data_IF_045002214645
#
_entry.id   IF_045002214645
#
_cell.length_a   1.000
_cell.length_b   1.000
_cell.length_c   1.000
_cell.angle_alpha   90.00
_cell.angle_beta   90.00
_cell.angle_gamma   90.00
#
_symmetry.space_group_name_H-M   'P 1'
#
loop_
_entity.id
_entity.type
_entity.pdbx_description
1 polymer ?
#
# COMPACT_ATOMS: atom_id res chain seq x y z
N UNK A 1 25.62 -66.16 -22.35
CA UNK A 1 26.93 -65.89 -22.50
C UNK A 1 27.23 -64.81 -23.75
N UNK A 2 26.07 -64.05 -24.65
CA UNK A 2 26.57 -63.33 -25.51
C UNK A 2 26.93 -61.79 -24.89
N UNK A 3 25.90 -61.23 -24.03
CA UNK A 3 26.37 -59.99 -23.48
C UNK A 3 27.69 -59.62 -23.12
N UNK A 4 28.53 -60.31 -22.66
CA UNK A 4 29.59 -60.52 -22.06
C UNK A 4 30.98 -60.10 -22.56
N UNK A 5 30.42 -60.91 -24.39
CA UNK A 5 31.17 -60.59 -25.43
C UNK A 5 31.00 -59.42 -25.98
N UNK A 6 30.17 -58.48 -26.26
CA UNK A 6 29.70 -57.00 -26.17
C UNK A 6 30.15 -55.74 -25.64
N UNK A 7 30.31 -55.96 -24.41
CA UNK A 7 31.52 -55.51 -23.50
C UNK A 7 32.56 -55.64 -23.67
N UNK A 8 33.55 -56.45 -23.94
CA UNK A 8 35.13 -56.37 -24.84
C UNK A 8 35.86 -56.25 -25.85
N UNK A 9 34.61 -55.55 -26.70
CA UNK A 9 35.06 -54.77 -28.09
C UNK A 9 34.81 -53.36 -27.37
N UNK A 10 36.56 -52.88 -27.84
CA UNK A 10 36.65 -51.62 -27.88
C UNK A 10 36.53 -50.45 -28.14
N UNK A 11 35.71 -50.79 -29.43
CA UNK A 11 34.68 -49.69 -30.16
C UNK A 11 33.63 -50.02 -29.72
N UNK A 12 32.35 -50.66 -28.41
CA UNK A 12 31.47 -50.70 -27.80
C UNK A 12 31.76 -49.74 -26.55
N UNK A 13 33.17 -49.68 -26.08
CA UNK A 13 33.44 -49.74 -24.93
C UNK A 13 33.45 -47.20 -25.07
N UNK A 14 34.12 -47.26 -25.74
CA UNK A 14 34.64 -46.16 -26.54
C UNK A 14 32.50 -45.56 -27.25
N UNK A 15 32.01 -45.89 -27.66
CA UNK A 15 30.38 -45.77 -27.87
C UNK A 15 29.68 -45.19 -26.45
N UNK A 16 29.90 -46.02 -25.42
CA UNK A 16 29.40 -46.53 -24.22
C UNK A 16 29.90 -44.75 -23.57
N UNK A 17 31.80 -45.13 -23.41
CA UNK A 17 32.31 -43.57 -22.96
C UNK A 17 31.30 -42.34 -23.46
N UNK A 18 31.47 -42.24 -24.69
CA UNK A 18 30.83 -40.89 -25.62
C UNK A 18 29.32 -40.95 -25.17
N UNK A 19 28.66 -41.72 -25.00
CA UNK A 19 27.17 -41.66 -24.44
C UNK A 19 27.10 -41.22 -23.27
N UNK A 20 27.80 -41.30 -22.87
CA UNK A 20 28.57 -40.80 -21.13
C UNK A 20 28.34 -39.63 -20.77
N UNK A 21 29.66 -39.22 -21.80
CA UNK A 21 30.02 -37.71 -21.50
C UNK A 21 28.58 -36.86 -22.54
N UNK A 22 27.85 -37.29 -23.08
CA UNK A 22 26.74 -36.70 -23.97
C UNK A 22 25.84 -36.33 -22.96
N UNK A 23 25.24 -37.92 -22.29
CA UNK A 23 24.31 -37.58 -20.99
C UNK A 23 24.99 -36.84 -19.76
N UNK A 24 26.75 -36.62 -19.50
CA UNK A 24 26.89 -35.33 -18.66
C UNK A 24 26.87 -34.42 -18.84
N UNK A 25 27.05 -33.85 -20.23
CA UNK A 25 26.85 -32.63 -21.06
C UNK A 25 25.92 -32.35 -20.64
N UNK A 26 24.28 -33.07 -21.36
CA UNK A 26 23.29 -32.72 -21.45
C UNK A 26 22.52 -32.55 -20.04
N UNK A 27 22.74 -32.92 -19.25
CA UNK A 27 22.98 -33.05 -17.63
C UNK A 27 23.64 -31.42 -17.15
N UNK A 28 24.49 -31.85 -17.48
CA UNK A 28 25.24 -30.16 -17.26
C UNK A 28 24.69 -28.48 -18.06
N UNK A 29 24.32 -28.88 -19.12
CA UNK A 29 23.72 -27.55 -19.97
C UNK A 29 22.11 -27.44 -19.45
N UNK A 30 21.61 -28.68 -19.17
CA UNK A 30 20.29 -28.59 -18.50
C UNK A 30 20.32 -27.79 -17.39
N UNK A 31 21.24 -28.13 -16.53
CA UNK A 31 21.56 -27.61 -15.01
C UNK A 31 21.99 -25.94 -14.90
N UNK A 32 22.58 -25.56 -16.40
CA UNK A 32 23.21 -23.81 -16.63
C UNK A 32 21.73 -23.78 -17.18
N UNK A 33 21.08 -24.20 -17.75
CA UNK A 33 19.67 -23.56 -18.61
C UNK A 33 18.82 -23.32 -17.30
N UNK A 34 18.57 -23.67 -16.48
CA UNK A 34 18.28 -22.90 -15.49
C UNK A 34 18.13 -21.27 -14.48
N UNK A 35 18.54 -20.81 -15.82
CA UNK A 35 18.42 -19.14 -15.61
C UNK A 35 17.51 -19.32 -13.84
N UNK A 36 18.34 -19.21 -12.79
CA UNK A 36 17.55 -18.48 -11.89
C UNK A 36 17.25 -17.17 -12.13
N UNK A 37 15.60 -17.21 -12.62
CA UNK A 37 15.03 -16.04 -12.43
C UNK A 37 15.00 -15.62 -11.24
N UNK A 38 15.93 -15.07 -10.49
CA UNK A 38 16.21 -14.66 -9.57
C UNK A 38 15.65 -12.96 -9.78
N UNK A 39 14.15 -13.20 -9.90
CA UNK A 39 13.55 -11.20 -10.41
C UNK A 39 14.65 -10.36 -9.20
N UNK A 40 14.89 -9.84 -9.81
CA UNK A 40 16.41 -8.47 -8.94
C UNK A 40 15.00 -8.12 -8.31
N UNK A 41 15.30 -8.14 -7.00
CA UNK A 41 14.20 -7.90 -5.90
C UNK A 41 14.55 -6.13 -5.92
N UNK A 42 13.42 -5.82 -6.35
CA UNK A 42 13.35 -4.44 -6.06
C UNK A 42 12.50 -3.79 -5.24
N UNK A 43 13.87 -2.89 -4.74
CA UNK A 43 13.71 -2.37 -3.07
C UNK A 43 13.23 -0.94 -3.35
N UNK A 44 12.54 -0.36 -2.35
CA UNK A 44 12.14 0.93 -2.49
C UNK A 44 12.88 1.71 -0.91
N UNK A 45 13.99 3.04 -1.00
CA UNK A 45 14.76 3.60 0.06
C UNK A 45 13.44 4.57 0.29
N UNK A 46 13.11 4.52 1.19
CA UNK A 46 12.22 5.79 1.82
C UNK A 46 12.76 6.89 1.17
N UNK A 47 12.56 7.85 1.04
CA UNK A 47 12.65 8.81 0.76
C UNK A 47 12.31 10.30 1.81
N UNK A 48 11.50 9.62 2.74
CA UNK A 48 11.11 10.35 4.22
C UNK A 48 11.48 9.41 5.27
N UNK A 49 12.55 9.52 5.20
CA UNK A 49 13.45 8.70 6.41
C UNK A 49 13.64 10.52 7.60
N UNK A 50 13.83 11.57 6.76
CA UNK A 50 14.27 12.84 6.98
C UNK A 50 13.21 13.11 8.65
N UNK A 51 11.86 12.37 8.13
CA UNK A 51 10.92 12.77 9.57
C UNK A 51 11.40 12.22 10.50
N UNK A 52 11.56 10.75 10.34
CA UNK A 52 11.98 9.64 11.50
C UNK A 52 11.72 10.49 12.85
N UNK A 53 12.67 11.68 13.18
CA UNK A 53 12.95 12.55 14.30
C UNK A 53 11.54 13.48 14.80
N UNK A 54 10.73 13.27 14.14
CA UNK A 54 9.35 14.51 14.55
C UNK A 54 8.18 12.89 14.75
N UNK A 55 8.43 12.13 14.37
CA UNK A 55 7.72 10.60 14.79
C UNK A 55 8.06 9.98 15.87
N UNK A 56 9.63 10.20 15.98
CA UNK A 56 9.76 10.05 17.61
C UNK A 56 9.51 10.56 18.46
N UNK A 57 9.23 11.68 18.35
CA UNK A 57 9.13 12.98 19.25
C UNK A 57 7.77 12.75 19.27
N UNK A 58 7.18 12.31 18.34
CA UNK A 58 5.32 12.40 18.57
C UNK A 58 4.89 11.18 19.56
N UNK A 59 5.73 9.92 18.78
CA UNK A 59 4.94 8.92 19.45
C UNK A 59 5.69 8.87 21.16
N UNK A 60 6.47 9.76 21.80
CA UNK A 60 6.70 10.01 23.34
C UNK A 60 6.31 10.49 23.99
N UNK A 61 5.20 11.68 23.32
CA UNK A 61 4.34 12.34 23.73
C UNK A 61 3.18 11.58 23.49
N UNK A 62 2.60 10.57 23.11
CA UNK A 62 1.28 9.97 22.98
C UNK A 62 1.16 9.14 24.36
N UNK A 63 1.88 9.24 26.03
CA UNK A 63 2.30 7.90 26.51
C UNK A 63 0.74 7.50 27.16
N UNK A 64 -0.30 8.52 26.97
CA UNK A 64 -1.61 8.32 27.72
C UNK A 64 -2.89 8.22 26.50
N UNK A 65 -2.77 7.47 25.48
CA UNK A 65 -3.37 7.48 24.29
C UNK A 65 -4.01 6.27 24.68
N UNK A 66 -5.75 6.20 24.35
CA UNK A 66 -6.74 5.94 24.46
C UNK A 66 -7.33 4.80 23.47
N UNK A 67 -7.78 3.47 23.56
CA UNK A 67 -8.15 2.62 22.11
C UNK A 67 -9.18 3.46 21.38
N UNK A 68 -9.54 3.91 20.46
CA UNK A 68 -10.99 3.60 19.23
C UNK A 68 -11.52 2.89 20.46
N UNK A 69 -12.83 4.05 20.15
CA UNK A 69 -14.33 3.51 20.42
C UNK A 69 -15.15 2.05 19.89
N UNK A 70 -14.50 1.58 18.80
CA UNK A 70 -14.62 0.76 17.93
C UNK A 70 -14.56 -0.69 18.19
N UNK A 71 -15.51 -1.66 18.33
CA UNK A 71 -15.07 -3.07 18.05
C UNK A 71 -13.96 -3.92 17.10
N UNK A 72 -13.84 -3.45 16.09
CA UNK A 72 -13.19 -3.61 14.93
C UNK A 72 -12.95 -2.53 14.02
N UNK A 73 -11.67 -2.52 13.28
CA UNK A 73 -11.45 -1.01 12.60
C UNK A 73 -11.07 -2.17 11.21
N UNK A 74 -11.89 -2.09 10.05
CA UNK A 74 -11.17 -2.24 9.03
C UNK A 74 -10.26 -0.91 7.81
N UNK A 75 -10.56 0.02 8.04
CA UNK A 75 -9.98 0.96 7.35
C UNK A 75 -10.30 2.67 8.41
N UNK A 76 -9.47 3.25 7.64
CA UNK A 76 -9.46 4.61 8.20
C UNK A 76 -8.89 5.92 6.76
N UNK A 77 -9.57 6.89 7.31
CA UNK A 77 -8.91 7.55 6.08
C UNK A 77 -8.40 8.81 7.03
N UNK A 78 -6.95 9.13 6.66
CA UNK A 78 -6.02 9.95 7.02
C UNK A 78 -5.21 10.75 6.09
N UNK A 79 -4.32 12.01 6.42
CA UNK A 79 -3.94 12.85 5.42
C UNK A 79 -2.24 12.46 4.98
N UNK A 80 -1.92 12.82 4.11
CA UNK A 80 -0.26 12.17 3.85
C UNK A 80 0.68 13.76 3.77
N UNK A 81 0.18 14.83 4.63
CA UNK A 81 0.57 16.43 4.02
C UNK A 81 2.23 16.32 5.30
N UNK A 82 3.09 15.17 5.14
CA UNK A 82 3.77 15.51 6.52
C UNK A 82 4.98 16.63 6.23
N UNK A 83 5.46 17.26 6.99
CA UNK A 83 5.26 16.67 8.57
C UNK A 83 4.26 17.85 9.68
N UNK A 84 3.65 18.23 8.72
CA UNK A 84 2.53 18.57 9.67
C UNK A 84 1.46 17.96 10.12
N UNK A 85 1.37 16.88 9.47
CA UNK A 85 0.41 16.14 10.25
C UNK A 85 0.66 14.57 11.01
N UNK A 86 2.21 14.77 10.78
CA UNK A 86 2.41 13.97 12.07
C UNK A 86 1.96 13.32 13.28
N UNK A 87 1.78 14.25 14.03
CA UNK A 87 1.33 14.01 15.39
C UNK A 87 0.38 13.79 15.32
N UNK A 88 -0.94 13.70 14.51
CA UNK A 88 -2.39 13.01 14.26
C UNK A 88 -1.77 11.76 13.44
N UNK A 89 -1.16 11.30 12.42
CA UNK A 89 -0.77 10.15 12.15
C UNK A 89 -0.49 9.47 13.43
N UNK A 90 0.51 9.62 14.22
CA UNK A 90 0.64 8.66 15.54
C UNK A 90 0.03 8.87 16.27
N UNK A 91 -0.85 9.61 16.47
CA UNK A 91 -2.23 9.84 17.05
C UNK A 91 -3.25 8.52 16.70
N UNK A 92 -3.61 8.46 15.58
CA UNK A 92 -4.75 7.60 14.86
C UNK A 92 -3.93 6.10 14.59
N UNK A 93 -2.74 6.01 14.20
CA UNK A 93 -2.37 4.71 14.21
C UNK A 93 -1.48 4.04 15.49
N UNK A 94 -1.72 5.09 16.99
CA UNK A 94 -1.36 4.48 18.04
C UNK A 94 -2.67 3.59 18.78
N UNK A 95 -4.03 4.36 18.48
CA UNK A 95 -4.97 4.16 19.05
C UNK A 95 -5.74 3.28 18.36
N UNK A 96 -5.41 3.06 16.93
CA UNK A 96 -5.08 1.52 16.42
C UNK A 96 -4.82 0.18 16.85
N UNK A 97 -3.70 0.60 17.11
CA UNK A 97 -2.42 -0.63 17.96
C UNK A 97 -3.31 -1.05 19.04
N UNK A 98 -3.86 0.28 19.78
CA UNK A 98 -4.58 -0.15 21.04
C UNK A 98 -5.65 -0.88 20.96
N UNK A 99 -6.24 -0.61 19.95
CA UNK A 99 -7.61 -1.16 19.75
C UNK A 99 -7.85 -2.67 18.85
N UNK A 100 -6.86 -3.35 18.23
CA UNK A 100 -6.43 -4.54 17.62
C UNK A 100 -5.55 -4.65 17.55
N UNK A 101 -4.82 -6.32 16.80
CA UNK A 101 -3.83 -6.67 16.52
C UNK A 101 -4.19 -6.01 15.27
N UNK A 102 -3.09 -5.75 14.07
CA UNK A 102 -3.04 -5.88 13.02
C UNK A 102 -1.59 -5.96 12.48
N UNK A 103 -1.69 -6.74 11.50
CA UNK A 103 -0.23 -7.18 10.83
C UNK A 103 -0.51 -6.56 9.34
N UNK A 104 -1.37 -6.48 8.42
CA UNK A 104 -1.49 -5.69 7.27
C UNK A 104 -1.89 -4.76 6.91
N UNK A 105 -1.35 -3.71 6.28
CA UNK A 105 -1.94 -2.76 5.92
C UNK A 105 -1.81 -2.57 3.86
N UNK A 106 -3.29 -2.01 3.59
CA UNK A 106 -3.03 -1.98 2.15
C UNK A 106 -2.97 -0.28 2.62
N UNK A 107 -2.39 0.65 1.40
CA UNK A 107 -2.51 2.21 1.64
C UNK A 107 -2.67 2.20 0.57
N UNK A 108 -4.28 2.80 0.27
CA UNK A 108 -4.50 3.75 -1.39
C UNK A 108 -4.23 4.86 -1.16
N UNK A 109 -3.76 5.88 -1.88
CA UNK A 109 -3.78 7.33 -2.36
C UNK A 109 -3.74 7.51 -3.80
N UNK A 110 -3.20 8.79 -4.18
CA UNK A 110 -3.13 9.08 -5.67
C UNK A 110 -1.57 9.18 -5.91
N UNK A 111 -1.76 8.90 -7.49
CA UNK A 111 -0.73 8.91 -8.33
C UNK A 111 -0.24 10.43 -8.59
N UNK A 112 0.48 10.92 -7.83
CA UNK A 112 0.19 12.66 -7.63
C UNK A 112 0.79 13.37 -9.38
N UNK A 113 1.53 12.37 -10.05
CA UNK A 113 2.50 12.52 -10.98
C UNK A 113 1.40 11.73 -12.62
N UNK A 114 0.92 11.00 -11.98
CA UNK A 114 0.27 10.10 -13.01
C UNK A 114 1.57 9.21 -13.83
N UNK A 115 2.44 9.20 -13.24
CA UNK A 115 3.98 8.33 -13.62
C UNK A 115 3.26 6.74 -13.74
N UNK A 116 2.38 5.87 -13.09
CA UNK A 116 1.93 4.75 -13.34
C UNK A 116 1.33 4.10 -14.61
N UNK A 117 2.26 3.22 -15.14
CA UNK A 117 2.24 2.72 -17.13
C UNK A 117 0.38 2.28 -16.29
N UNK A 118 -0.45 2.38 -15.18
CA UNK A 118 -1.79 1.71 -15.81
C UNK A 118 -2.70 3.02 -14.56
N UNK A 119 -3.68 2.83 -15.11
CA UNK A 119 -4.82 3.87 -14.37
C UNK A 119 -4.65 4.00 -12.69
N UNK A 120 -4.54 2.37 -11.91
CA UNK A 120 -4.12 1.77 -10.73
C UNK A 120 -2.84 0.81 -10.91
N UNK A 121 -1.99 1.11 -9.89
CA UNK A 121 -0.81 0.91 -9.97
C UNK A 121 -0.52 0.36 -8.49
N UNK A 122 0.18 -0.71 -7.88
CA UNK A 122 0.47 -1.59 -7.01
C UNK A 122 1.98 -1.77 -6.80
N UNK A 123 2.55 -1.99 -5.69
CA UNK A 123 4.23 -1.85 -5.42
C UNK A 123 3.97 -3.64 -4.55
N UNK A 124 5.11 -4.60 -5.23
CA UNK A 124 4.99 -5.49 -4.48
C UNK A 124 6.67 -5.71 -4.38
N UNK A 125 7.23 -4.33 -3.79
CA UNK A 125 8.61 -4.63 -3.66
C UNK A 125 8.61 -4.31 -2.18
N UNK A 126 9.93 -4.41 -1.23
CA UNK A 126 9.64 -3.98 -0.04
C UNK A 126 10.67 -2.79 0.18
N UNK A 127 10.25 -1.74 0.94
CA UNK A 127 10.17 -0.56 1.22
C UNK A 127 11.27 -0.41 2.72
N UNK A 128 12.11 0.24 2.94
CA UNK A 128 13.42 0.51 3.64
C UNK A 128 13.30 1.56 4.30
N UNK A 129 12.86 1.64 5.19
CA UNK A 129 12.27 2.92 6.27
C UNK A 129 13.77 2.83 7.26
N UNK A 130 13.80 3.77 8.30
CA UNK A 130 14.60 4.46 9.52
C UNK A 130 14.46 2.99 10.74
N UNK A 131 13.41 2.63 10.59
CA UNK A 131 12.29 1.94 11.19
C UNK A 131 12.66 -0.01 10.82
N UNK A 132 13.20 0.01 9.73
CA UNK A 132 13.32 -1.23 9.30
C UNK A 132 12.82 -1.52 7.95
N UNK A 133 12.72 -2.73 7.41
CA UNK A 133 12.29 -3.35 6.13
C UNK A 133 10.77 -3.47 6.04
N UNK A 134 9.94 -3.36 5.22
CA UNK A 134 8.75 -3.10 5.43
C UNK A 134 8.29 -4.03 4.34
N UNK A 135 7.67 -5.64 4.49
CA UNK A 135 7.47 -6.38 3.30
C UNK A 135 5.77 -6.07 3.10
N UNK A 136 5.46 -6.42 1.54
CA UNK A 136 4.31 -6.39 1.01
C UNK A 136 3.83 -7.48 1.38
N UNK A 137 2.13 -7.38 1.19
CA UNK A 137 0.98 -8.55 1.78
C UNK A 137 1.62 -9.92 0.84
N UNK A 138 1.91 -11.23 1.19
CA UNK A 138 2.18 -12.22 -0.01
C UNK A 138 0.88 -12.46 -0.97
N UNK A 139 1.35 -12.26 -1.70
CA UNK A 139 0.49 -12.45 -3.33
C UNK A 139 -0.46 -11.66 -3.60
N UNK A 140 -0.81 -10.35 -2.76
CA UNK A 140 -1.97 -9.63 -2.93
C UNK A 140 -2.06 -8.65 -4.73
N UNK A 141 -0.49 -8.09 -4.57
CA UNK A 141 -0.36 -7.58 -5.56
C UNK A 141 -0.86 -8.43 -7.08
N UNK A 142 -0.03 -9.73 -7.05
CA UNK A 142 -0.18 -10.80 -8.03
C UNK A 142 -1.44 -10.90 -8.26
N UNK A 143 -2.64 -11.09 -6.78
CA UNK A 143 -3.74 -11.26 -7.57
C UNK A 143 -4.64 -10.14 -8.16
N UNK A 144 -4.61 -9.15 -7.68
CA UNK A 144 -4.88 -7.68 -8.04
C UNK A 144 -4.03 -7.64 -9.51
N UNK A 145 -3.04 -7.77 -10.20
CA UNK A 145 -2.61 -7.85 -11.56
C UNK A 145 -3.53 -8.85 -12.25
N UNK A 146 -3.63 -10.65 -11.81
CA UNK A 146 -4.18 -11.67 -12.59
C UNK A 146 -5.84 -11.23 -12.55
N UNK A 147 -6.42 -10.17 -11.47
CA UNK A 147 -7.73 -9.84 -11.47
C UNK A 147 -7.85 -8.58 -12.50
N UNK A 148 -7.05 -8.00 -13.14
CA UNK A 148 -6.55 -7.01 -14.69
C UNK A 148 -7.19 -5.67 -13.70
N UNK A 149 -7.01 -5.89 -12.18
CA UNK A 149 -7.70 -4.47 -11.61
C UNK A 149 -6.26 -3.53 -11.26
N UNK A 150 -4.83 -4.04 -11.22
CA UNK A 150 -3.84 -2.57 -10.98
C UNK A 150 -2.68 -3.41 -11.71
N UNK A 151 -1.90 -2.96 -11.55
CA UNK A 151 -1.01 -3.58 -12.48
C UNK A 151 0.38 -3.11 -11.90
N UNK A 152 1.44 -3.99 -11.73
CA UNK A 152 2.62 -3.91 -11.12
C UNK A 152 3.31 -3.21 -11.46
N UNK A 153 4.43 -2.55 -10.87
CA UNK A 153 5.01 -1.14 -11.33
C UNK A 153 5.89 -0.42 -10.54
N UNK A 154 6.68 -0.62 -10.67
CA UNK A 154 7.67 -0.43 -8.84
C UNK A 154 7.81 1.34 -9.37
N UNK A 155 8.17 1.85 -10.56
CA UNK A 155 9.01 2.91 -10.92
C UNK A 155 8.35 4.43 -9.83
N UNK A 156 6.66 4.18 -10.21
CA UNK A 156 5.87 5.50 -9.74
C UNK A 156 6.41 5.58 -8.15
N UNK A 157 6.58 4.58 -7.10
CA UNK A 157 6.40 4.15 -5.65
C UNK A 157 7.79 5.20 -4.89
N UNK A 158 8.95 5.54 -5.62
CA UNK A 158 10.19 6.00 -5.13
C UNK A 158 9.79 7.90 -4.39
N UNK A 159 8.91 8.19 -5.56
CA UNK A 159 8.64 9.45 -4.94
C UNK A 159 7.63 9.72 -4.64
N UNK A 160 6.58 9.12 -4.50
CA UNK A 160 5.00 8.90 -4.58
C UNK A 160 4.99 9.37 -2.59
N UNK A 161 4.79 10.32 -2.31
CA UNK A 161 4.30 10.82 -1.30
C UNK A 161 3.24 10.39 -0.20
N UNK A 162 2.18 10.13 -1.09
CA UNK A 162 0.64 9.94 -0.72
C UNK A 162 1.12 8.54 0.41
N UNK A 163 1.14 7.45 -0.11
CA UNK A 163 2.40 5.61 -0.02
C UNK A 163 3.69 6.12 1.24
N UNK A 164 3.92 6.64 0.85
CA UNK A 164 5.29 6.64 1.21
C UNK A 164 5.49 7.39 2.26
N UNK A 165 4.67 8.29 3.17
CA UNK A 165 4.37 9.21 4.19
C UNK A 165 4.11 8.12 5.31
N UNK A 166 2.80 7.35 5.05
CA UNK A 166 2.36 6.34 5.61
C UNK A 166 3.11 4.92 5.99
N UNK A 167 3.55 4.83 4.99
CA UNK A 167 4.76 3.24 5.21
C UNK A 167 5.49 3.78 6.52
N UNK A 168 6.36 4.99 6.81
CA UNK A 168 7.20 5.10 7.53
C UNK A 168 6.64 5.17 8.49
N UNK A 169 4.81 5.98 9.24
CA UNK A 169 4.34 6.00 10.23
C UNK A 169 4.30 4.72 10.85
N UNK A 170 3.60 3.61 10.00
CA UNK A 170 3.11 2.42 10.10
C UNK A 170 4.55 1.49 10.43
N UNK A 171 5.33 1.39 9.87
CA UNK A 171 7.00 1.11 10.19
C UNK A 171 7.27 1.49 11.65
N UNK A 172 7.27 2.27 12.10
CA UNK A 172 7.55 2.66 13.48
C UNK A 172 6.47 1.93 14.61
N UNK A 173 5.07 2.19 14.69
CA UNK A 173 4.01 1.92 15.40
C UNK A 173 4.03 0.58 15.05
N UNK A 174 4.15 -0.31 13.99
CA UNK A 174 3.36 -1.33 14.05
C UNK A 174 5.28 -2.28 12.85
N UNK A 175 5.65 -2.38 14.31
CA UNK A 175 7.48 -3.55 13.74
C UNK A 175 6.46 -4.53 12.96
N UNK A 176 7.15 -4.88 11.51
CA UNK A 176 6.88 -6.05 11.37
C UNK A 176 5.80 -6.31 10.42
N UNK A 177 4.91 -5.64 10.32
CA UNK A 177 3.81 -5.21 9.79
C UNK A 177 4.09 -5.22 8.33
N UNK A 178 3.09 -5.74 7.57
CA UNK A 178 3.19 -6.09 5.76
C UNK A 178 2.17 -4.90 5.42
N UNK A 179 2.65 -4.25 4.51
CA UNK A 179 2.21 -2.74 3.42
C UNK A 179 2.47 -2.93 2.35
N UNK A 180 1.20 -3.44 1.58
CA UNK A 180 0.96 -3.13 0.34
C UNK A 180 0.09 -1.81 -0.12
N UNK A 181 1.37 -0.30 -0.56
CA UNK A 181 0.72 0.65 -1.81
C UNK A 181 0.40 0.17 -2.90
N UNK A 182 -0.92 1.04 -3.14
CA UNK A 182 -1.54 0.84 -4.30
C UNK A 182 -1.85 2.72 -4.45
N UNK A 183 -1.62 2.77 -5.78
CA UNK A 183 -1.81 4.35 -6.23
C UNK A 183 -2.89 4.43 -7.55
N UNK A 184 -3.54 5.67 -7.58
CA UNK A 184 -4.86 5.62 -8.34
C UNK A 184 -4.24 7.02 -9.31
N UNK A 185 -4.23 6.93 -10.56
CA UNK A 185 -4.19 8.14 -11.21
C UNK A 185 -5.07 9.16 -11.80
N UNK A 186 -5.15 9.97 -12.07
CA UNK A 186 -6.06 10.70 -12.03
C UNK A 186 -7.31 10.81 -13.25
N UNK A 187 -6.76 9.60 -14.27
CA UNK A 187 -7.79 9.21 -15.06
C UNK A 187 -8.43 7.98 -14.67
N UNK A 188 -7.99 7.53 -13.26
CA UNK A 188 -8.83 6.06 -12.98
C UNK A 188 -10.50 6.16 -13.04
N UNK A 189 -10.91 5.40 -13.32
CA UNK A 189 -12.63 5.54 -13.39
C UNK A 189 -13.46 5.31 -12.53
N UNK A 190 -14.42 5.92 -11.94
CA UNK A 190 -15.25 5.53 -11.02
C UNK A 190 -15.61 4.11 -10.65
N UNK A 191 -16.26 3.33 -11.63
CA UNK A 191 -16.33 1.93 -12.22
C UNK A 191 -15.01 0.91 -11.72
N UNK A 192 -13.23 1.34 -12.24
CA UNK A 192 -12.38 0.78 -11.81
C UNK A 192 -11.91 0.86 -10.44
N UNK A 193 -12.28 1.78 -9.53
CA UNK A 193 -11.62 2.10 -8.30
C UNK A 193 -12.67 1.31 -7.60
N UNK A 194 -14.66 1.08 -7.97
CA UNK A 194 -15.62 0.27 -7.08
C UNK A 194 -14.66 -1.36 -7.35
N UNK A 195 -14.16 -1.44 -8.59
CA UNK A 195 -14.36 -2.96 -8.75
C UNK A 195 -12.78 -3.38 -7.96
N UNK A 196 -11.80 -2.29 -7.74
CA UNK A 196 -10.89 -2.36 -6.87
C UNK A 196 -11.16 -2.49 -5.52
N UNK A 197 -12.26 -2.03 -4.81
CA UNK A 197 -12.85 -2.04 -3.61
C UNK A 197 -13.76 -2.97 -3.42
N UNK A 198 -14.39 -3.52 -4.27
CA UNK A 198 -15.03 -4.47 -4.18
C UNK A 198 -14.31 -5.90 -3.97
N UNK A 199 -13.09 -6.31 -4.71
CA UNK A 199 -11.96 -7.21 -4.80
C UNK A 199 -11.24 -7.07 -3.31
N UNK A 200 -10.80 -6.27 -3.18
CA UNK A 200 -10.33 -5.82 -1.99
C UNK A 200 -10.66 -6.34 -0.39
N UNK A 201 -12.19 -5.84 -0.43
CA UNK A 201 -13.14 -6.19 0.68
C UNK A 201 -13.39 -7.78 0.87
N UNK A 202 -12.87 -8.59 -0.46
CA UNK A 202 -13.19 -10.11 -0.58
C UNK A 202 -11.63 -10.18 0.29
N UNK A 203 -10.47 -9.90 -0.02
CA UNK A 203 -9.54 -10.23 -0.07
C UNK A 203 -8.83 -10.07 1.52
N UNK A 204 -9.65 -9.32 2.25
CA UNK A 204 -8.77 -8.45 3.43
C UNK A 204 -9.26 -9.42 4.87
N UNK A 205 -8.69 -10.05 5.77
CA UNK A 205 -8.87 -10.47 6.69
C UNK A 205 -8.89 -9.71 7.63
N UNK A 206 -9.67 -10.23 9.59
CA UNK A 206 -9.61 -9.40 10.65
C UNK A 206 -8.60 -8.84 11.19
N UNK A 207 -6.90 -9.06 10.60
CA UNK A 207 -5.58 -8.34 10.88
C UNK A 207 -5.56 -7.47 10.05
N UNK A 208 -6.22 -7.17 9.01
CA UNK A 208 -6.38 -6.30 7.91
C UNK A 208 -6.47 -4.87 7.50
N UNK A 209 -6.05 -3.89 7.44
CA UNK A 209 -6.37 -2.80 7.73
C UNK A 209 -6.40 -2.10 6.46
N UNK A 210 -7.37 -1.23 6.02
CA UNK A 210 -7.38 -0.55 4.67
C UNK A 210 -6.90 0.85 5.01
N UNK A 211 -5.92 1.96 4.47
CA UNK A 211 -5.54 3.13 4.83
C UNK A 211 -6.09 4.06 3.26
N UNK A 212 -6.89 5.00 3.44
CA UNK A 212 -7.32 5.94 2.57
C UNK A 212 -6.19 6.91 3.14
N UNK A 213 -5.06 7.16 2.21
CA UNK A 213 -4.15 8.17 2.11
C UNK A 213 -4.36 9.89 1.29
N UNK A 214 -5.50 10.60 1.76
CA UNK A 214 -5.99 11.55 0.76
C UNK A 214 -5.54 12.93 1.67
N UNK A 215 -5.79 13.68 1.19
CA UNK A 215 -5.79 15.18 1.85
C UNK A 215 -7.09 15.99 0.89
N UNK A 216 -8.25 16.43 1.65
CA UNK A 216 -9.46 17.32 1.69
C UNK A 216 -8.79 18.11 0.57
N UNK A 217 -9.69 19.22 0.96
CA UNK A 217 -9.67 20.53 -0.44
C UNK A 217 -8.68 21.17 0.01
N UNK A 218 -7.67 21.80 -1.29
CA UNK A 218 -6.56 22.46 -1.86
C UNK A 218 -6.47 23.90 -1.81
N UNK A 219 -5.53 24.79 -1.48
CA UNK A 219 -5.73 26.04 -2.06
C UNK A 219 -6.77 26.62 -1.91
N UNK A 220 -7.87 26.73 -1.13
CA UNK A 220 -8.53 27.19 -1.18
C UNK A 220 -8.91 28.41 0.09
N UNK A 221 -9.63 29.62 -0.46
CA UNK A 221 -9.91 30.62 0.87
C UNK A 221 -9.87 29.56 2.42
N UNK A 222 -9.92 29.82 3.75
CA UNK A 222 -10.21 28.84 4.73
C UNK A 222 -11.76 28.46 4.75
N UNK A 223 -12.43 29.63 4.98
CA UNK A 223 -14.27 29.55 4.91
C UNK A 223 -15.31 28.15 3.90
N UNK A 224 -14.13 29.02 2.57
CA UNK A 224 -14.23 27.78 1.49
C UNK A 224 -13.99 26.34 1.57
N UNK A 225 -12.94 25.85 2.20
CA UNK A 225 -12.16 24.84 2.46
C UNK A 225 -13.26 24.06 3.56
N UNK A 226 -13.66 24.42 4.51
CA UNK A 226 -14.00 24.30 5.55
C UNK A 226 -15.34 23.83 5.34
N UNK A 227 -16.20 24.28 4.33
CA UNK A 227 -17.46 24.25 3.77
C UNK A 227 -17.59 23.18 2.94
N UNK A 228 -16.43 22.75 2.37
CA UNK A 228 -16.53 21.69 1.37
C UNK A 228 -16.36 20.00 1.97
N UNK A 229 -15.16 20.49 3.04
CA UNK A 229 -14.21 19.47 3.72
C UNK A 229 -15.36 18.67 4.49
N UNK A 230 -16.45 19.86 5.28
CA UNK A 230 -17.55 19.15 6.11
C UNK A 230 -18.49 18.44 4.96
N UNK A 231 -18.64 18.50 3.71
CA UNK A 231 -19.57 18.01 2.60
C UNK A 231 -19.01 16.53 2.73
N UNK A 232 -17.65 16.58 2.21
CA UNK A 232 -16.38 15.74 1.92
C UNK A 232 -16.83 15.06 3.23
N UNK A 233 -16.63 15.52 4.61
CA UNK A 233 -16.55 14.37 5.50
C UNK A 233 -18.01 13.68 5.93
N UNK A 234 -18.97 14.32 5.54
CA UNK A 234 -20.83 13.40 5.36
C UNK A 234 -20.51 12.47 4.48
N UNK A 235 -19.88 12.75 3.73
CA UNK A 235 -20.34 11.84 1.80
C UNK A 235 -19.29 10.42 2.55
N UNK A 236 -18.44 10.68 3.10
CA UNK A 236 -17.37 9.66 3.71
C UNK A 236 -17.93 8.98 4.62
N UNK A 237 -18.51 9.68 6.26
CA UNK A 237 -19.21 9.21 6.95
C UNK A 237 -20.68 8.09 6.80
N UNK A 238 -21.39 8.60 5.66
CA UNK A 238 -22.49 7.91 5.45
C UNK A 238 -22.13 6.84 4.26
N UNK A 239 -21.06 6.72 4.03
CA UNK A 239 -20.37 5.60 2.33
C UNK A 239 -20.97 5.85 1.36
N UNK A 240 -21.38 7.16 1.03
CA UNK A 240 -22.52 7.47 0.13
C UNK A 240 -22.16 7.54 -1.61
N UNK A 241 -21.82 6.61 -2.03
CA UNK A 241 -21.11 6.64 -3.11
C UNK A 241 -21.91 7.37 -4.21
N UNK A 242 -22.88 7.61 -4.25
CA UNK A 242 -23.98 8.29 -5.20
C UNK A 242 -23.33 10.01 -5.24
N UNK A 243 -23.00 10.16 -3.77
CA UNK A 243 -22.80 11.47 -3.15
C UNK A 243 -20.98 12.02 -3.90
N UNK A 244 -20.00 10.82 -3.82
CA UNK A 244 -18.87 10.94 -4.39
C UNK A 244 -18.44 12.31 -5.26
N UNK A 245 -19.24 12.56 -6.02
CA UNK A 245 -18.94 13.78 -6.60
C UNK A 245 -18.79 15.11 -5.96
N UNK A 246 -19.18 14.65 -5.10
CA UNK A 246 -19.13 16.34 -3.64
C UNK A 246 -18.33 16.38 -3.02
N UNK A 247 -17.23 15.07 -3.07
CA UNK A 247 -16.22 14.77 -2.31
C UNK A 247 -15.20 15.90 -3.04
N UNK A 248 -14.28 16.54 -1.73
CA UNK A 248 -13.30 17.38 -2.43
C UNK A 248 -12.25 16.94 -1.81
N UNK A 249 -11.58 16.46 -2.78
CA UNK A 249 -10.17 15.70 -2.16
C UNK A 249 -9.16 15.06 -3.30
N UNK A 250 -7.59 15.23 -3.04
CA UNK A 250 -6.97 14.95 -4.49
C UNK A 250 -7.07 14.19 -4.76
N UNK A 251 -7.46 12.35 -4.07
CA UNK A 251 -8.02 11.67 -4.91
C UNK A 251 -9.57 11.19 -4.39
N UNK A 252 -10.65 11.48 -5.01
CA UNK A 252 -11.85 10.74 -5.15
C UNK A 252 -11.90 9.68 -5.38
N UNK A 253 -11.26 8.72 -6.51
CA UNK A 253 -10.92 7.45 -6.78
C UNK A 253 -10.42 6.54 -5.67
N UNK A 254 -9.40 7.10 -4.76
CA UNK A 254 -9.01 6.57 -3.54
C UNK A 254 -10.60 6.16 -2.66
N UNK A 255 -10.97 7.19 -2.56
CA UNK A 255 -12.27 7.33 -1.37
C UNK A 255 -13.36 6.49 -1.72
N UNK A 256 -13.34 6.38 -3.32
CA UNK A 256 -14.32 5.08 -4.01
C UNK A 256 -14.03 3.72 -3.42
N UNK A 257 -13.04 3.67 -3.43
CA UNK A 257 -12.10 2.19 -3.26
C UNK A 257 -12.43 2.19 -2.05
N UNK A 258 -11.89 3.01 -0.83
CA UNK A 258 -12.60 3.07 0.25
C UNK A 258 -13.62 3.13 1.15
N UNK A 259 -14.53 3.50 0.43
CA UNK A 259 -16.05 3.60 0.57
C UNK A 259 -16.37 2.33 0.55
N UNK A 260 -16.43 1.38 -0.99
CA UNK A 260 -16.60 -0.12 -1.31
C UNK A 260 -16.18 -0.71 -0.12
N UNK A 261 -14.99 -0.71 0.01
CA UNK A 261 -14.55 -1.45 1.16
C UNK A 261 -14.80 -1.97 2.26
N UNK A 262 -15.02 -1.07 3.23
CA UNK A 262 -16.07 -0.24 4.27
C UNK A 262 -17.73 -0.75 3.94
N UNK A 263 -18.13 -0.64 3.06
CA UNK A 263 -19.32 -0.80 2.68
C UNK A 263 -19.35 -2.97 2.48
N UNK A 264 -18.50 -3.12 1.85
CA UNK A 264 -18.16 -4.81 1.53
C UNK A 264 -18.36 -5.39 2.99
N UNK A 265 -17.13 -4.59 4.20
CA UNK A 265 -17.17 -5.08 5.56
C UNK A 265 -18.36 -4.84 6.27
N UNK A 266 -19.67 -4.46 5.93
CA UNK A 266 -20.53 -3.88 6.76
C UNK A 266 -19.54 -2.98 7.25
N UNK A 267 -18.49 -2.32 7.58
CA UNK A 267 -18.20 -1.27 8.19
C UNK A 267 -18.88 0.37 8.27
N UNK A 268 -20.14 0.27 9.28
CA UNK A 268 -20.69 1.38 9.23
C UNK A 268 -20.44 2.49 10.35
N UNK A 269 -20.04 1.88 11.36
CA UNK A 269 -20.02 2.60 12.49
C UNK A 269 -18.66 3.39 11.96
N UNK A 270 -18.21 4.66 12.14
CA UNK A 270 -17.60 5.25 12.64
C UNK A 270 -17.09 5.94 13.66
N UNK A 271 -15.67 5.68 13.95
CA UNK A 271 -15.27 6.71 15.27
C UNK A 271 -14.89 7.93 14.53
N UNK A 272 -14.84 8.81 15.21
CA UNK A 272 -14.12 10.06 15.33
C UNK A 272 -13.34 10.59 13.86
N UNK A 273 -14.16 11.07 12.68
CA UNK A 273 -13.60 11.57 11.76
C UNK A 273 -13.66 13.23 12.16
N UNK A 274 -12.08 13.31 12.36
CA UNK A 274 -11.68 14.65 12.65
C UNK A 274 -11.27 15.72 11.24
N UNK A 275 -11.75 16.65 11.26
CA UNK A 275 -11.24 17.84 10.10
C UNK A 275 -10.57 18.62 10.26
N UNK A 276 -9.58 18.69 9.97
CA UNK A 276 -8.92 19.81 10.46
C UNK A 276 -7.95 20.41 8.95
N UNK A 277 -7.78 21.63 8.88
CA UNK A 277 -6.72 22.59 8.12
C UNK A 277 -5.75 23.01 8.47
N UNK A 278 -4.84 23.83 7.39
CA UNK A 278 -3.32 24.47 7.58
C UNK A 278 -3.34 25.39 8.77
N UNK A 279 -5.01 26.33 9.17
CA UNK A 279 -4.83 27.18 10.12
C UNK A 279 -4.85 26.42 11.11
N UNK A 280 -5.78 25.34 11.42
CA UNK A 280 -5.92 24.90 12.56
C UNK A 280 -4.35 23.84 13.62
N UNK A 281 -3.44 23.63 12.47
CA UNK A 281 -2.07 23.42 12.94
C UNK A 281 -0.91 24.11 12.88
N UNK A 282 -0.84 25.26 11.85
CA UNK A 282 -0.01 25.99 11.16
C UNK A 282 -0.34 27.27 11.81
N UNK A 283 -1.45 27.94 12.22
CA UNK A 283 -1.72 29.30 12.81
C UNK A 283 -1.22 30.67 11.42
N UNK A 284 -1.35 29.72 10.02
CA UNK A 284 -1.04 30.81 9.33
C UNK A 284 -1.70 30.15 7.83
N UNK A 285 -2.56 30.97 7.53
CA UNK A 285 -2.53 31.05 5.59
C UNK A 285 -4.18 31.59 5.25
N UNK A 286 -3.98 32.85 4.35
CA UNK A 286 -5.46 32.96 3.68
C UNK A 286 -5.84 31.92 2.72
N UNK A 287 -4.70 30.81 2.66
CA UNK A 287 -5.24 29.86 1.44
C UNK A 287 -5.08 28.42 2.24
N UNK A 288 -5.89 27.24 2.33
CA UNK A 288 -5.56 26.36 3.08
C UNK A 288 -5.53 25.04 2.34
N UNK A 289 -5.19 23.82 3.05
CA UNK A 289 -5.46 22.12 2.52
C UNK A 289 -6.13 21.95 3.70
N UNK A 290 -7.35 20.65 3.24
CA UNK A 290 -8.10 20.13 4.30
C UNK A 290 -7.50 19.01 4.84
N UNK A 291 -7.70 18.58 6.18
CA UNK A 291 -6.74 17.32 6.76
C UNK A 291 -7.69 16.47 7.10
N UNK A 292 -7.93 15.19 6.83
CA UNK A 292 -8.53 13.79 7.93
C UNK A 292 -7.91 13.42 8.45
N UNK A 293 -8.71 12.56 9.59
CA UNK A 293 -8.07 11.59 10.45
C UNK A 293 -9.13 10.80 10.94
#
# INVERSE_FOLDING_TARGET
MKIQSLLNNAKTKIALLLLLILIIFGVVLGLTSVKSNRSETVYHQSQWNEYAPEIDRSVKAEESIQSLGLKHIYGGVVSHHIPTTIPRLVDFYSRLKKTQPVKNFIVIGPDHTDAGKAPITVSNASFFTTYGEVRPIDGLASKLQDAKLANIDEAPFDPEHSVGSQILVISKIFPGAKVTPIILRSDTTKDHAEALGKILATLMDDETVLIASVDFSHYLPTDQAMALDQISGEVVRNLDLEALPLVTADSSKSMAVFMEVMKGKKAIDTDDLTILNTNDLMQNSDYTTGYVF
#
